data_IF_778989337982
#
_entry.id   IF_778989337982
#
_cell.length_a   1.000
_cell.length_b   1.000
_cell.length_c   1.000
_cell.angle_alpha   90.00
_cell.angle_beta   90.00
_cell.angle_gamma   90.00
#
_symmetry.space_group_name_H-M   'P 1'
#
loop_
_entity.id
_entity.type
_entity.pdbx_description
1 polymer ?
#
# COMPACT_ATOMS: atom_id res chain seq x y z
N UNK A 1 -10.49 20.88 -12.30
CA UNK A 1 -11.17 19.74 -12.43
C UNK A 1 -11.39 18.98 -11.14
N UNK A 2 -12.39 18.30 -10.64
CA UNK A 2 -12.51 18.00 -9.35
C UNK A 2 -11.27 16.32 -9.81
N UNK A 3 -11.74 15.48 -10.62
CA UNK A 3 -10.73 14.55 -10.70
C UNK A 3 -9.18 14.30 -11.40
N UNK A 4 -9.22 15.91 -11.35
CA UNK A 4 -7.32 16.36 -11.63
C UNK A 4 -6.70 16.15 -10.22
N UNK A 5 -7.33 16.60 -9.12
CA UNK A 5 -6.83 16.73 -7.47
C UNK A 5 -7.18 15.28 -7.47
N UNK A 6 -8.00 14.53 -7.16
CA UNK A 6 -7.66 13.16 -6.46
C UNK A 6 -6.80 12.22 -7.30
N UNK A 7 -6.41 12.46 -8.89
CA UNK A 7 -5.75 11.66 -9.33
C UNK A 7 -4.13 12.50 -8.68
N UNK A 8 -4.35 13.65 -8.75
CA UNK A 8 -2.80 14.10 -8.56
C UNK A 8 -2.72 13.62 -6.87
N UNK A 9 -3.59 13.45 -6.02
CA UNK A 9 -3.42 13.24 -4.68
C UNK A 9 -3.08 11.49 -4.91
N UNK A 10 -3.65 10.82 -5.37
CA UNK A 10 -3.35 9.17 -5.57
C UNK A 10 -1.75 9.18 -6.04
N UNK A 11 -0.99 10.00 -7.08
CA UNK A 11 -0.22 9.97 -7.68
C UNK A 11 0.94 10.44 -6.40
N UNK A 12 1.06 10.83 -5.67
CA UNK A 12 1.37 11.75 -4.85
C UNK A 12 1.99 10.74 -3.66
N UNK A 13 0.99 9.65 -3.48
CA UNK A 13 0.74 8.83 -2.58
C UNK A 13 1.56 7.63 -2.62
N UNK A 14 1.00 7.48 -3.70
CA UNK A 14 2.00 6.02 -4.71
C UNK A 14 3.36 6.66 -4.42
N UNK A 15 3.76 7.57 -4.85
CA UNK A 15 5.55 8.18 -5.06
C UNK A 15 5.97 8.35 -3.42
N UNK A 16 5.14 8.90 -2.54
CA UNK A 16 5.16 8.40 -1.21
C UNK A 16 5.68 7.18 -0.43
N UNK A 17 5.04 6.09 -0.73
CA UNK A 17 5.04 4.88 -0.79
C UNK A 17 6.73 4.29 -1.76
N UNK A 18 6.41 4.29 -2.39
CA UNK A 18 7.93 4.31 -2.87
C UNK A 18 9.32 4.97 -2.36
N UNK A 19 8.77 5.66 -2.15
CA UNK A 19 10.43 6.30 -1.08
C UNK A 19 10.19 5.80 0.29
N UNK A 20 9.64 5.52 0.71
CA UNK A 20 9.30 4.81 2.10
C UNK A 20 10.04 3.73 2.22
N UNK A 21 9.73 2.98 1.38
CA UNK A 21 10.24 1.04 1.27
C UNK A 21 11.77 1.24 0.72
N UNK A 22 11.77 2.30 -0.65
CA UNK A 22 13.02 2.50 -0.98
C UNK A 22 14.30 2.96 0.17
N UNK A 23 13.63 3.67 0.88
CA UNK A 23 14.27 4.13 2.18
C UNK A 23 15.05 2.36 2.98
N UNK A 24 14.47 1.72 3.04
CA UNK A 24 14.89 0.56 3.83
C UNK A 24 15.07 -0.39 2.84
N UNK A 25 15.83 -0.18 1.88
CA UNK A 25 17.01 -0.81 0.38
C UNK A 25 16.18 -2.01 0.03
N UNK A 26 14.69 -1.39 -0.25
CA UNK A 26 13.85 -2.73 -0.99
C UNK A 26 13.41 -1.96 -2.00
N UNK A 27 13.55 -2.78 -3.36
CA UNK A 27 12.97 -1.99 -4.75
C UNK A 27 11.72 -2.08 -4.63
N UNK A 28 11.24 -0.52 -5.30
CA UNK A 28 9.59 -0.50 -5.00
C UNK A 28 10.05 0.59 -6.78
N UNK A 29 9.16 0.21 -7.68
CA UNK A 29 8.12 0.51 -8.81
C UNK A 29 6.78 0.87 -8.94
N UNK A 30 6.41 1.91 -9.62
CA UNK A 30 5.27 2.80 -9.53
C UNK A 30 4.95 1.74 -10.80
N UNK A 31 3.53 1.34 -11.40
CA UNK A 31 3.39 1.14 -12.82
C UNK A 31 3.54 2.45 -13.43
N UNK A 32 3.64 2.51 -14.82
CA UNK A 32 3.18 3.79 -15.61
C UNK A 32 1.86 4.15 -16.04
N UNK A 33 1.65 5.19 -15.11
CA UNK A 33 0.38 5.85 -15.09
C UNK A 33 -0.31 5.13 -14.16
N UNK A 34 -0.27 4.51 -13.33
CA UNK A 34 -0.57 3.85 -12.27
C UNK A 34 -1.78 2.70 -12.87
N UNK A 35 -1.06 2.01 -13.66
CA UNK A 35 -1.89 0.56 -14.82
C UNK A 35 -0.85 -0.15 -14.78
N UNK A 36 -1.03 -1.00 -13.91
CA UNK A 36 -0.09 -2.83 -13.46
C UNK A 36 -0.13 -3.21 -14.86
N UNK A 37 -0.72 -2.78 -16.00
CA UNK A 37 -0.35 -3.41 -17.72
C UNK A 37 0.89 -3.11 -17.67
N UNK A 38 1.62 -1.67 -17.36
CA UNK A 38 2.65 -2.08 -17.95
C UNK A 38 3.97 -2.60 -17.13
N UNK A 39 3.56 -3.55 -16.45
CA UNK A 39 3.81 -4.60 -15.88
C UNK A 39 3.81 -5.54 -16.53
N UNK A 40 2.44 -6.14 -16.77
CA UNK A 40 2.08 -7.08 -17.65
C UNK A 40 1.46 -7.93 -16.27
N UNK A 41 0.95 -7.16 -15.65
CA UNK A 41 -0.29 -7.29 -14.84
C UNK A 41 -1.45 -6.89 -14.39
N UNK A 42 -2.80 -7.19 -13.81
CA UNK A 42 -3.90 -6.22 -13.94
C UNK A 42 -3.93 -5.00 -13.65
N UNK A 43 -4.47 -4.20 -14.17
CA UNK A 43 -4.39 -2.71 -14.18
C UNK A 43 -4.33 -1.97 -12.90
N UNK A 44 -5.08 -3.06 -12.00
CA UNK A 44 -5.49 -2.31 -10.20
C UNK A 44 -3.34 -2.08 -9.71
N UNK A 45 -2.66 -3.06 -10.14
CA UNK A 45 -1.66 -2.72 -9.57
C UNK A 45 -1.12 -1.73 -9.39
N UNK A 46 -0.91 -0.80 -8.92
CA UNK A 46 -0.41 0.57 -8.63
C UNK A 46 1.22 0.45 -8.47
N UNK A 47 1.76 -0.66 -7.77
CA UNK A 47 3.37 -0.61 -7.15
C UNK A 47 3.73 -1.88 -7.36
N UNK A 48 4.59 -2.24 -7.77
CA UNK A 48 5.14 -3.71 -7.22
C UNK A 48 6.70 -3.40 -6.41
N UNK A 49 6.48 -4.13 -5.40
CA UNK A 49 7.73 -4.35 -4.45
C UNK A 49 8.10 -5.87 -4.82
N UNK A 50 9.32 -5.55 -4.64
CA UNK A 50 10.41 -6.49 -4.39
C UNK A 50 10.56 -7.31 -5.80
N UNK A 51 9.53 -6.77 -6.95
CA UNK A 51 9.04 -7.00 -8.27
C UNK A 51 8.22 -8.83 -8.12
N UNK A 52 7.61 -8.44 -7.19
CA UNK A 52 6.90 -9.83 -6.49
C UNK A 52 5.81 -9.20 -6.14
N UNK A 53 5.55 -8.41 -4.80
CA UNK A 53 4.71 -7.87 -4.27
C UNK A 53 3.88 -6.75 -4.82
N UNK A 54 3.10 -7.54 -5.33
CA UNK A 54 1.68 -6.38 -6.37
C UNK A 54 0.85 -5.52 -5.23
N UNK A 55 0.95 -4.68 -5.33
CA UNK A 55 0.05 -3.62 -4.18
C UNK A 55 -0.85 -2.23 -4.92
N UNK A 56 -1.75 -2.35 -4.48
CA UNK A 56 -2.95 -1.64 -5.08
C UNK A 56 -2.86 -0.06 -3.72
N UNK A 57 -2.49 1.11 -4.03
CA UNK A 57 -2.61 1.91 -3.45
C UNK A 57 -4.03 2.92 -3.35
N UNK A 58 -4.61 3.17 -2.20
CA UNK A 58 -5.90 4.12 -1.82
C UNK A 58 -5.48 4.81 -0.67
N UNK A 59 -5.96 6.18 -0.97
CA UNK A 59 -5.49 6.95 -0.08
C UNK A 59 -7.00 8.12 0.18
N UNK A 60 -7.08 8.28 1.12
CA UNK A 60 -8.75 8.83 1.56
C UNK A 60 -8.46 10.01 2.43
N UNK A 61 -9.15 10.92 2.76
CA UNK A 61 -9.13 11.97 3.64
C UNK A 61 -8.80 11.87 4.75
N UNK A 62 -9.54 10.68 5.03
CA UNK A 62 -9.86 10.18 6.72
C UNK A 62 -9.79 8.66 6.63
N UNK A 63 -9.53 7.97 7.58
CA UNK A 63 -9.36 6.44 7.80
C UNK A 63 -10.16 6.38 8.89
N UNK A 64 -11.51 5.25 9.04
CA UNK A 64 -12.48 5.26 10.10
C UNK A 64 -10.98 5.02 11.32
N UNK A 65 -11.46 5.49 12.39
CA UNK A 65 -10.80 5.26 13.66
C UNK A 65 -10.14 4.05 14.15
N UNK A 66 -11.54 3.52 14.11
CA UNK A 66 -11.52 1.74 14.56
C UNK A 66 -10.41 1.02 13.88
N UNK A 67 -10.25 1.40 12.33
CA UNK A 67 -9.45 0.92 11.23
C UNK A 67 -7.64 0.55 11.92
N UNK A 68 -6.88 1.80 12.32
CA UNK A 68 -6.17 1.82 12.96
C UNK A 68 -5.73 1.10 14.15
N UNK A 69 -4.67 -0.11 13.88
CA UNK A 69 -4.44 -0.05 15.23
C UNK A 69 -3.62 0.39 16.24
N UNK A 70 -4.19 0.41 17.54
CA UNK A 70 -3.43 1.05 18.75
C UNK A 70 -2.22 0.75 19.05
N UNK A 71 -1.13 2.00 19.48
CA UNK A 71 -0.39 2.17 19.80
C UNK A 71 0.30 0.69 20.96
N UNK A 72 -0.83 -0.38 21.49
CA UNK A 72 -0.75 -1.39 22.32
C UNK A 72 -0.64 -2.66 21.38
N UNK A 73 -0.94 -2.35 19.85
CA UNK A 73 -0.80 -4.07 19.32
C UNK A 73 0.00 -4.03 18.23
N UNK A 74 1.01 -5.00 17.89
CA UNK A 74 1.20 -4.94 16.35
C UNK A 74 0.95 -4.96 15.65
N UNK A 75 -0.60 -5.51 15.15
CA UNK A 75 -1.16 -6.03 14.11
C UNK A 75 -3.14 -5.77 14.34
N UNK A 76 -3.80 -5.42 13.37
CA UNK A 76 -5.28 -5.72 13.98
C UNK A 76 -5.81 -6.80 13.00
N UNK A 77 -6.34 -7.28 13.18
CA UNK A 77 -7.09 -8.49 12.12
C UNK A 77 -8.15 -7.88 12.44
N UNK A 78 -9.23 -8.02 11.09
CA UNK A 78 -10.05 -7.21 10.71
C UNK A 78 -11.20 -8.17 10.02
N UNK A 79 -12.34 -8.23 9.97
CA UNK A 79 -13.17 -9.16 9.01
C UNK A 79 -14.69 -8.80 9.47
N UNK A 80 -15.54 -8.33 7.99
CA UNK A 80 -16.80 -8.41 8.33
C UNK A 80 -17.64 -9.74 8.33
N UNK A 81 -19.02 -9.90 8.87
CA UNK A 81 -19.50 -11.17 8.94
C UNK A 81 -19.51 -12.10 7.86
N UNK A 82 -19.07 -13.65 8.03
CA UNK A 82 -18.88 -13.73 6.87
C UNK A 82 -18.00 -14.11 5.48
N UNK A 83 -17.14 -13.01 6.23
CA UNK A 83 -16.15 -12.39 5.25
C UNK A 83 -14.91 -12.63 5.78
N UNK A 84 -13.59 -12.81 4.28
CA UNK A 84 -12.26 -13.06 5.10
C UNK A 84 -11.83 -11.96 6.12
N UNK A 85 -10.44 -12.48 6.54
CA UNK A 85 -9.91 -12.16 7.73
C UNK A 85 -9.11 -11.14 6.54
N UNK A 86 -8.53 -9.64 7.80
CA UNK A 86 -7.73 -9.22 6.99
C UNK A 86 -6.90 -8.31 8.03
N UNK A 87 -5.58 -8.24 7.39
CA UNK A 87 -4.70 -7.60 8.66
C UNK A 87 -4.03 -6.36 8.40
N UNK A 88 -4.32 -5.43 9.44
CA UNK A 88 -3.97 -4.04 9.28
C UNK A 88 -2.61 -4.02 9.87
N UNK A 89 -1.68 -3.32 9.03
CA UNK A 89 -0.33 -3.16 10.32
C UNK A 89 0.18 -2.23 9.72
N UNK A 90 1.10 -1.20 10.68
CA UNK A 90 1.57 0.34 10.17
C UNK A 90 2.65 -0.22 8.98
N UNK A 91 2.94 0.43 7.76
CA UNK A 91 3.59 0.31 6.55
C UNK A 91 5.23 -0.41 7.13
N UNK A 92 5.50 0.97 7.73
CA UNK A 92 7.15 0.55 8.18
C UNK A 92 7.57 -0.87 9.08
N UNK A 93 6.64 -1.04 9.95
CA UNK A 93 6.60 -2.26 11.16
C UNK A 93 6.32 -3.21 9.85
N UNK A 94 5.44 -3.39 8.59
CA UNK A 94 5.29 -4.57 7.73
C UNK A 94 6.66 -4.50 6.72
N UNK A 95 7.22 -3.36 6.48
CA UNK A 95 8.51 -3.57 6.18
C UNK A 95 9.25 -4.61 6.64
N UNK A 96 9.91 -4.38 7.99
CA UNK A 96 10.98 -4.73 8.35
C UNK A 96 10.41 -6.27 8.71
N UNK A 97 9.03 -6.93 8.26
CA UNK A 97 8.95 -8.21 8.66
C UNK A 97 9.44 -8.66 7.42
N UNK A 98 9.00 -8.08 6.41
CA UNK A 98 9.66 -8.46 4.78
C UNK A 98 11.43 -8.50 4.94
N UNK A 99 12.00 -7.74 5.52
CA UNK A 99 13.01 -7.36 5.51
C UNK A 99 14.16 -9.23 6.29
N UNK A 100 13.45 -8.98 7.11
CA UNK A 100 13.54 -10.40 8.19
C UNK A 100 13.78 -11.52 7.27
N UNK A 101 12.24 -11.63 6.65
CA UNK A 101 12.28 -12.90 6.22
C UNK A 101 13.19 -13.31 4.73
N UNK A 102 13.90 -12.03 4.56
CA UNK A 102 14.74 -11.93 3.09
C UNK A 102 16.54 -12.50 3.36
#
# INVERSE_FOLDING_TARGET
MATNKSKAKGNRFEREIVKEIELHDIKCVRSWGSNGKAFGHHEEVDILIDDDIKVQAKVRKALPKWIRPSENVDIQIIKEDRGKMYVVQELNDWILNIKENK
#
